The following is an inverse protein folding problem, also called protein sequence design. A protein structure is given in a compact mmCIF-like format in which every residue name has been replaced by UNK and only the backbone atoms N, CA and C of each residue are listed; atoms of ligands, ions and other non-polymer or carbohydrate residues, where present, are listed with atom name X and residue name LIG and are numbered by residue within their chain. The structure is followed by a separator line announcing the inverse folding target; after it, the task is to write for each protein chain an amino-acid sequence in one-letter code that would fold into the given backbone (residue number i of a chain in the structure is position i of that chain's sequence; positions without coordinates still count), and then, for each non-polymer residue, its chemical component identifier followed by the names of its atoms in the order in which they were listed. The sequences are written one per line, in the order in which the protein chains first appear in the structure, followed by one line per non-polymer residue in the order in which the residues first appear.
data_IF_749587865146
#
_entry.id   IF_749587865146
#
_cell.length_a   1.000
_cell.length_b   1.000
_cell.length_c   1.000
_cell.angle_alpha   90.00
_cell.angle_beta   90.00
_cell.angle_gamma   90.00
#
_symmetry.space_group_name_H-M   'P 1'
#
loop_
_entity.id
_entity.type
_entity.pdbx_description
1 polymer ?
#
# COMPACT_ATOMS: atom_id res chain seq x y z
N UNK A 1 -15.83 -0.37 11.53
CA UNK A 1 -15.31 -0.98 10.61
C UNK A 1 -13.91 -0.05 10.26
N UNK A 2 -12.67 -1.05 10.09
CA UNK A 2 -11.46 -0.35 9.35
C UNK A 2 -11.41 -0.06 7.59
N UNK A 3 -11.17 1.24 7.07
CA UNK A 3 -11.38 1.48 5.91
C UNK A 3 -9.78 1.92 5.79
N UNK A 4 -8.76 1.48 5.71
CA UNK A 4 -7.49 1.18 5.72
C UNK A 4 -6.75 0.11 6.87
N UNK A 5 -5.50 -0.77 5.94
CA UNK A 5 -5.23 -2.19 6.64
C UNK A 5 -3.61 -1.48 6.05
N UNK A 6 -2.56 -1.13 6.80
CA UNK A 6 -1.13 -0.96 6.19
C UNK A 6 -0.51 -1.69 7.16
N UNK A 7 0.46 -2.12 6.43
CA UNK A 7 1.66 -2.67 7.25
C UNK A 7 3.34 -2.14 6.18
N UNK A 8 3.99 -2.38 7.15
CA UNK A 8 5.66 -1.89 6.27
C UNK A 8 5.58 -2.95 5.61
N UNK A 9 6.49 -2.73 4.08
CA UNK A 9 6.63 -3.73 3.10
C UNK A 9 7.94 -4.77 3.36
N UNK A 10 8.21 -5.38 4.91
CA UNK A 10 8.91 -6.06 5.04
C UNK A 10 8.41 -7.60 4.20
N UNK A 11 8.62 -8.54 4.88
CA UNK A 11 8.97 -9.91 4.47
C UNK A 11 7.57 -10.44 5.36
N UNK A 12 7.36 -10.19 5.87
CA UNK A 12 6.32 -10.00 7.17
C UNK A 12 5.12 -9.64 6.35
N UNK A 13 5.11 -8.49 5.92
CA UNK A 13 3.70 -7.67 5.49
C UNK A 13 3.67 -8.17 4.15
N UNK A 14 4.73 -8.25 3.12
CA UNK A 14 4.49 -8.48 1.95
C UNK A 14 3.74 -9.86 1.68
N UNK A 15 3.94 -11.24 2.87
CA UNK A 15 3.21 -12.20 3.37
C UNK A 15 2.05 -12.44 3.40
N UNK A 16 1.51 -11.48 4.28
CA UNK A 16 0.19 -11.58 5.51
C UNK A 16 -0.56 -10.33 4.38
N UNK A 17 -0.75 -9.57 3.77
CA UNK A 17 -1.41 -8.34 3.21
C UNK A 17 -1.84 -8.46 2.33
N UNK A 18 -1.73 -9.81 1.25
CA UNK A 18 -2.12 -9.80 -0.41
C UNK A 18 -3.30 -10.76 0.14
N UNK A 19 -3.26 -11.94 1.24
CA UNK A 19 -4.02 -12.97 1.81
C UNK A 19 -5.25 -12.29 2.24
N UNK A 20 -4.89 -10.97 3.36
CA UNK A 20 -6.16 -10.64 3.90
C UNK A 20 -7.00 -9.50 2.55
N UNK A 21 -5.84 -8.76 1.57
CA UNK A 21 -7.02 -8.68 0.73
C UNK A 21 -7.28 -9.56 -0.28
N UNK A 22 -6.78 -10.81 -0.73
CA UNK A 22 -7.73 -11.44 -1.01
C UNK A 22 -9.34 -12.10 0.21
N UNK A 23 -8.88 -12.31 0.66
CA UNK A 23 -10.40 -12.88 2.34
C UNK A 23 -11.61 -11.45 2.00
N UNK A 24 -10.98 -10.40 1.66
CA UNK A 24 -11.44 -9.13 1.54
C UNK A 24 -12.51 -8.77 0.59
N UNK A 25 -12.00 -9.57 -0.78
CA UNK A 25 -12.22 -9.50 -1.77
C UNK A 25 -11.83 -7.81 -2.61
N UNK A 26 -10.52 -7.56 -2.09
CA UNK A 26 -9.83 -6.01 -2.94
C UNK A 26 -8.82 -6.44 -3.41
N UNK A 27 -8.42 -5.44 -3.91
CA UNK A 27 -6.96 -4.91 -3.93
C UNK A 27 -6.09 -5.19 -3.26
N UNK A 28 -5.04 -5.09 -3.35
CA UNK A 28 -3.61 -4.94 -2.82
C UNK A 28 -2.92 -3.57 -3.55
N UNK A 29 -2.26 -2.52 -2.55
CA UNK A 29 -0.95 -2.12 -3.35
C UNK A 29 -0.24 -2.14 -2.23
N UNK A 30 0.91 -2.27 -3.18
CA UNK A 30 2.16 -2.67 -3.18
C UNK A 30 2.79 -1.55 -2.34
N UNK A 31 4.13 -1.20 -1.71
CA UNK A 31 5.05 -0.78 -1.77
C UNK A 31 5.16 1.20 -2.15
N UNK A 32 3.76 1.45 -1.20
CA UNK A 32 3.48 2.88 -1.09
C UNK A 32 4.70 3.51 -1.14
N UNK A 33 4.97 5.06 -1.75
CA UNK A 33 6.05 5.81 -1.30
C UNK A 33 5.44 7.34 -0.73
N UNK A 34 4.41 7.58 -1.49
CA UNK A 34 3.54 8.55 -0.95
C UNK A 34 2.08 7.97 -1.08
N UNK A 35 1.38 9.47 -0.28
CA UNK A 35 -0.16 9.58 0.05
C UNK A 35 -0.50 10.67 -0.70
N UNK A 36 -1.23 10.81 -2.03
CA UNK A 36 -1.87 11.47 -2.65
C UNK A 36 -2.98 12.28 -2.12
N UNK A 37 -4.16 11.27 -1.80
CA UNK A 37 -5.56 11.03 -1.02
C UNK A 37 -5.75 9.94 -0.28
N UNK A 38 -7.21 10.14 0.28
CA UNK A 38 -7.14 9.04 1.06
C UNK A 38 -7.79 7.71 -0.02
N UNK A 39 -7.48 7.83 -0.68
CA UNK A 39 -8.00 6.96 -1.99
C UNK A 39 -6.83 6.49 -2.79
N UNK A 40 -5.99 7.00 -3.12
CA UNK A 40 -4.94 7.94 -4.18
C UNK A 40 -3.38 7.62 -3.27
N UNK A 41 -2.96 6.90 -4.09
CA UNK A 41 -1.30 6.86 -3.79
C UNK A 41 -0.55 6.76 -4.95
N UNK A 42 1.04 6.87 -4.84
CA UNK A 42 2.05 6.49 -5.75
C UNK A 42 2.86 5.39 -5.00
N UNK A 43 3.20 4.69 -6.43
CA UNK A 43 4.49 3.39 -5.72
C UNK A 43 5.78 3.57 -6.91
N UNK A 44 6.61 3.41 -6.62
CA UNK A 44 7.72 2.68 -7.93
C UNK A 44 7.25 1.71 -8.96
N UNK A 45 7.44 1.79 -9.76
CA UNK A 45 7.30 0.09 -10.75
C UNK A 45 8.60 0.62 -11.50
N UNK A 46 9.08 -0.90 -11.81
CA UNK A 46 9.98 -0.66 -13.03
C UNK A 46 11.66 -0.04 -12.28
N UNK A 47 11.87 -1.07 -11.28
CA UNK A 47 12.86 -0.77 -10.00
C UNK A 47 13.41 0.64 -9.98
N UNK A 48 12.09 1.36 -9.65
CA UNK A 48 11.84 2.91 -9.51
C UNK A 48 12.18 3.83 -10.66
N UNK A 49 12.56 3.44 -11.87
CA UNK A 49 12.52 4.10 -13.07
C UNK A 49 10.77 4.70 -13.66
N UNK A 50 9.75 4.30 -12.83
CA UNK A 50 8.77 5.02 -13.14
C UNK A 50 7.86 5.08 -11.78
N UNK A 51 7.20 6.28 -11.98
CA UNK A 51 6.16 6.15 -10.35
C UNK A 51 4.76 6.17 -11.09
N UNK A 52 4.04 5.63 -10.59
CA UNK A 52 2.59 4.89 -10.85
C UNK A 52 1.71 5.55 -9.51
N UNK A 53 0.63 6.39 -10.29
CA UNK A 53 -0.47 7.50 -9.35
C UNK A 53 -1.21 5.98 -9.08
N UNK A 54 -2.05 5.45 -8.38
CA UNK A 54 -2.79 4.49 -8.53
C UNK A 54 -3.94 4.71 -7.23
N UNK A 55 -5.38 4.69 -7.66
CA UNK A 55 -6.35 5.49 -7.14
C UNK A 55 -7.31 4.14 -7.26
N UNK A 56 -7.32 3.58 -5.63
CA UNK A 56 -8.34 2.47 -5.64
C UNK A 56 -9.78 2.71 -5.16
N UNK A 57 -10.96 2.10 -5.63
CA UNK A 57 -12.37 2.19 -5.67
C UNK A 57 -12.55 1.68 -4.39
N UNK A 58 -12.13 0.08 -3.74
CA UNK A 58 -12.46 -0.49 -2.90
C UNK A 58 -12.75 -0.03 -1.82
N UNK A 59 -13.56 -0.68 -1.00
CA UNK A 59 -14.06 0.05 0.11
C UNK A 59 -13.11 -0.29 1.21
N UNK A 60 -12.33 -0.94 1.06
CA UNK A 60 -11.29 -1.36 2.33
C UNK A 60 -9.79 -1.17 1.55
N UNK A 61 -8.81 -0.51 1.95
CA UNK A 61 -7.20 -0.16 1.49
C UNK A 61 -6.08 -1.03 2.17
N UNK A 62 -5.88 -1.89 0.93
CA UNK A 62 -5.06 -3.08 1.91
C UNK A 62 -3.77 -2.50 1.66
N UNK A 63 -2.90 -2.39 1.85
CA UNK A 63 -1.40 -1.38 1.58
C UNK A 63 -0.13 -1.78 2.39
N UNK A 64 0.92 -2.39 1.83
CA UNK A 64 2.28 -2.46 2.15
C UNK A 64 2.49 -1.26 2.04
N UNK A 65 3.28 -0.13 2.94
CA UNK A 65 4.65 0.87 2.99
C UNK A 65 5.59 0.53 2.86
N UNK A 66 6.50 1.41 1.97
CA UNK A 66 7.79 1.22 1.50
C UNK A 66 8.86 2.33 2.48
N UNK A 67 8.99 1.43 3.48
CA UNK A 67 9.39 2.53 5.02
C UNK A 67 10.60 3.67 5.02
N UNK A 68 11.20 3.76 3.54
CA UNK A 68 12.13 4.50 3.15
C UNK A 68 11.38 6.00 2.39
N UNK A 69 9.84 5.91 2.39
CA UNK A 69 9.23 7.01 1.42
C UNK A 69 8.83 8.03 2.68
N UNK A 70 8.46 7.53 4.24
CA UNK A 70 8.12 8.32 5.30
C UNK A 70 8.83 8.44 6.46
N UNK A 71 9.40 9.80 6.85
CA UNK A 71 9.90 9.85 8.31
C UNK A 71 9.45 8.98 9.04
N UNK A 72 10.02 8.73 10.43
CA UNK A 72 9.90 7.88 11.43
C UNK A 72 9.24 8.71 12.18
N UNK A 73 8.08 8.03 13.06
CA UNK A 73 7.09 8.95 13.90
C UNK A 73 8.27 9.46 15.13
N UNK A 74 8.41 10.34 15.82
CA UNK A 74 8.82 10.65 17.19
C UNK A 74 8.65 10.02 17.86
#
# INVERSE_FOLDING_TARGET
GYTHILAAATSNGKNILPRVAAQLDVDQISEIDSVVSADTFTRPIYAGNAIATVQSTAPVKVITVRATGFDPVA
#
